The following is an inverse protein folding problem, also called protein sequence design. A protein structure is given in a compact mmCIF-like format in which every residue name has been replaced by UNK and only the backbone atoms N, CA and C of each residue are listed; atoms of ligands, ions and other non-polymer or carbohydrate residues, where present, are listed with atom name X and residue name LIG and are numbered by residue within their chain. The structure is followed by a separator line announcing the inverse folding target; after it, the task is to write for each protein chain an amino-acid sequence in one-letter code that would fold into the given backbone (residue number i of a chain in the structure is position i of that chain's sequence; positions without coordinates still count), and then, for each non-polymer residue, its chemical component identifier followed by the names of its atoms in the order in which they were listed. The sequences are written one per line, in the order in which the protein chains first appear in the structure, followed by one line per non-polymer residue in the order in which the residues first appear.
data_IF_651485241174
#
_entry.id   IF_651485241174
#
_cell.length_a   1.000
_cell.length_b   1.000
_cell.length_c   1.000
_cell.angle_alpha   90.00
_cell.angle_beta   90.00
_cell.angle_gamma   90.00
#
_symmetry.space_group_name_H-M   'P 1'
#
loop_
_entity.id
_entity.type
_entity.pdbx_description
1 polymer ?
#
# COMPACT_ATOMS: atom_id res chain seq x y z
N UNK A 1 13.56 2.20 -20.77
CA UNK A 1 14.05 1.82 -19.70
C UNK A 1 12.97 2.35 -18.45
N UNK A 2 12.53 1.61 -18.10
CA UNK A 2 11.99 1.74 -16.39
C UNK A 2 12.49 1.40 -15.04
N UNK A 3 13.25 2.20 -14.43
CA UNK A 3 14.16 2.47 -13.30
C UNK A 3 14.00 0.88 -12.46
N UNK A 4 14.92 0.70 -12.25
CA UNK A 4 15.42 -0.28 -10.82
C UNK A 4 15.28 0.71 -10.07
N UNK A 5 15.07 0.53 -9.37
CA UNK A 5 15.01 1.49 -8.12
C UNK A 5 14.38 0.48 -6.75
N UNK A 6 15.14 -0.24 -6.12
CA UNK A 6 15.00 -0.69 -4.67
C UNK A 6 13.92 -1.10 -4.13
N UNK A 7 13.62 -2.79 -3.98
CA UNK A 7 12.91 -3.35 -3.39
C UNK A 7 14.09 -4.34 -3.15
N UNK A 8 14.72 -4.50 -2.90
CA UNK A 8 15.73 -5.65 -2.28
C UNK A 8 15.09 -6.47 -1.01
N UNK A 9 15.23 -7.42 -0.51
CA UNK A 9 14.38 -8.45 0.00
C UNK A 9 15.24 -8.50 1.53
N UNK A 10 14.34 -8.34 2.73
CA UNK A 10 14.60 -9.08 3.84
C UNK A 10 14.15 -9.74 4.11
N UNK A 11 14.47 -10.89 3.50
CA UNK A 11 13.83 -12.57 4.27
C UNK A 11 14.98 -12.54 5.03
N UNK A 12 14.49 -12.77 6.04
CA UNK A 12 15.66 -13.39 7.18
C UNK A 12 14.67 -14.14 8.38
N UNK A 13 14.65 -15.22 8.44
CA UNK A 13 14.19 -15.62 10.18
C UNK A 13 12.96 -16.69 9.62
N UNK A 14 12.59 -18.00 9.07
CA UNK A 14 11.45 -18.53 9.15
C UNK A 14 11.18 -19.26 10.13
N UNK A 15 11.98 -18.88 11.18
CA UNK A 15 11.38 -18.97 12.45
C UNK A 15 10.87 -17.79 13.44
N UNK A 16 10.77 -16.80 13.52
CA UNK A 16 9.79 -15.89 14.43
C UNK A 16 9.17 -15.05 14.19
N UNK A 17 8.95 -14.92 12.81
CA UNK A 17 7.60 -14.53 11.65
C UNK A 17 6.33 -15.20 12.47
N UNK A 18 6.13 -16.29 12.65
CA UNK A 18 4.83 -17.09 13.12
C UNK A 18 4.22 -16.07 13.83
N UNK A 19 4.66 -15.90 15.00
CA UNK A 19 4.11 -14.42 15.86
C UNK A 19 3.64 -12.94 16.08
N UNK A 20 4.56 -13.00 14.93
CA UNK A 20 4.42 -11.33 14.38
C UNK A 20 3.43 -11.58 12.93
N UNK A 21 3.05 -12.56 12.19
CA UNK A 21 2.40 -12.15 11.39
C UNK A 21 0.89 -12.42 11.70
N UNK A 22 0.58 -13.27 12.96
CA UNK A 22 -0.66 -13.19 13.78
C UNK A 22 -0.99 -11.62 14.35
N UNK A 23 0.19 -11.36 14.81
CA UNK A 23 -0.14 -9.98 15.71
C UNK A 23 -0.78 -8.94 14.44
N UNK A 24 0.08 -9.09 13.57
CA UNK A 24 -0.24 -8.34 12.08
C UNK A 24 -1.23 -8.33 11.45
N UNK A 25 -1.69 -9.43 11.42
CA UNK A 25 -3.31 -9.91 11.21
C UNK A 25 -4.37 -9.38 12.30
N UNK A 26 -3.96 -9.79 13.19
CA UNK A 26 -4.86 -8.94 14.14
C UNK A 26 -4.84 -7.19 14.52
N UNK A 27 -4.09 -6.66 14.25
CA UNK A 27 -3.36 -5.56 13.74
C UNK A 27 -4.41 -5.35 12.83
N UNK A 28 -4.32 -5.00 11.58
CA UNK A 28 -5.27 -4.96 10.60
C UNK A 28 -6.58 -5.12 10.81
N UNK A 29 -6.91 -6.54 10.95
CA UNK A 29 -8.53 -6.38 11.75
C UNK A 29 -8.69 -5.09 12.57
N UNK A 30 -7.75 -5.10 13.60
CA UNK A 30 -8.13 -4.39 14.94
C UNK A 30 -7.99 -2.65 14.46
N UNK A 31 -7.10 -2.75 13.44
CA UNK A 31 -7.54 -1.27 12.12
C UNK A 31 -9.14 -1.01 11.80
N UNK A 32 -9.28 -2.26 10.99
CA UNK A 32 -10.28 -2.42 10.39
C UNK A 32 -11.82 -2.26 10.88
N UNK A 33 -11.64 -2.77 11.87
CA UNK A 33 -12.70 -2.91 12.81
C UNK A 33 -12.78 -1.16 13.64
N UNK A 34 -11.93 -0.66 14.21
CA UNK A 34 -11.73 0.38 14.80
C UNK A 34 -12.05 1.97 14.02
N UNK A 35 -11.82 1.05 12.78
CA UNK A 35 -12.28 2.22 11.42
C UNK A 35 -13.69 2.12 11.35
N UNK A 36 -14.23 1.06 11.23
CA UNK A 36 -15.85 0.82 11.04
C UNK A 36 -16.57 0.88 12.51
N UNK A 37 -16.15 0.91 13.45
CA UNK A 37 -16.72 1.31 14.28
C UNK A 37 -16.52 2.59 14.59
N UNK A 38 -15.47 3.57 14.91
CA UNK A 38 -15.43 4.92 14.49
C UNK A 38 -16.40 5.64 12.91
N UNK A 39 -16.56 5.11 11.83
CA UNK A 39 -17.34 5.57 10.89
C UNK A 39 -18.58 4.98 11.45
N UNK A 40 -19.22 4.27 12.26
CA UNK A 40 -20.36 4.05 12.48
C UNK A 40 -21.22 4.65 13.69
N UNK A 41 -20.09 5.28 14.61
CA UNK A 41 -20.20 6.29 15.44
C UNK A 41 -20.40 7.21 15.05
N UNK A 42 -19.38 7.87 14.11
CA UNK A 42 -20.05 9.34 13.03
C UNK A 42 -20.86 9.48 12.17
N UNK A 43 -21.54 7.83 11.64
CA UNK A 43 -22.45 7.91 10.97
C UNK A 43 -24.00 7.53 11.50
N UNK A 44 -23.85 7.67 13.01
CA UNK A 44 -24.99 7.76 13.93
C UNK A 44 -25.58 9.23 13.87
N UNK A 45 -27.08 9.17 12.66
CA UNK A 45 -27.12 10.30 12.83
C UNK A 45 -28.03 10.83 13.90
N UNK A 46 -27.88 12.13 14.14
CA UNK A 46 -27.95 12.61 14.96
C UNK A 46 -29.18 13.46 14.46
N UNK A 47 -30.38 12.98 14.45
CA UNK A 47 -31.31 13.11 14.05
C UNK A 47 -31.39 14.73 12.94
N UNK A 48 -31.26 14.34 11.01
CA UNK A 48 -31.52 15.90 10.31
C UNK A 48 -32.92 15.49 10.29
N UNK A 49 -32.91 16.44 10.91
CA UNK A 49 -34.53 17.50 10.18
C UNK A 49 -34.83 17.99 9.12
N UNK A 50 -35.43 17.21 7.82
CA UNK A 50 -35.42 17.47 6.96
C UNK A 50 -36.09 19.17 7.21
N UNK A 51 -35.70 19.57 6.88
CA UNK A 51 -36.36 21.36 6.70
C UNK A 51 -36.66 21.34 5.47
N UNK A 52 -37.75 21.51 5.04
CA UNK A 52 -38.12 21.82 3.55
C UNK A 52 -37.95 23.64 3.26
N UNK A 53 -36.87 23.87 2.78
CA UNK A 53 -36.41 24.84 2.03
C UNK A 53 -37.73 26.02 1.89
N UNK A 54 -38.23 26.85 2.70
CA UNK A 54 -39.26 28.33 2.32
C UNK A 54 -38.36 28.73 1.02
N UNK A 55 -39.42 29.38 0.47
CA UNK A 55 -39.51 29.96 -0.49
C UNK A 55 -37.79 30.71 -1.59
N UNK A 56 -37.95 30.01 -2.52
CA UNK A 56 -36.92 30.37 -3.77
C UNK A 56 -36.52 31.77 -4.03
N UNK A 57 -35.83 32.61 -3.16
CA UNK A 57 -34.84 33.72 -3.29
C UNK A 57 -33.38 33.52 -4.21
N UNK A 58 -33.43 34.21 -4.99
CA UNK A 58 -31.63 34.14 -5.66
C UNK A 58 -30.56 34.17 -4.68
N UNK A 59 -29.99 33.24 -4.92
CA UNK A 59 -28.65 34.17 -4.04
C UNK A 59 -28.35 35.25 -4.14
N UNK A 60 -28.39 36.17 -5.05
CA UNK A 60 -27.78 37.25 -5.59
C UNK A 60 -29.13 38.16 -4.35
N UNK A 61 -30.09 37.82 -3.90
CA UNK A 61 -30.44 38.62 -2.97
C UNK A 61 -30.10 39.29 -1.88
N UNK A 62 -28.97 37.66 -1.19
CA UNK A 62 -27.91 38.48 -0.46
C UNK A 62 -27.17 38.74 -0.45
N UNK A 63 -26.96 39.52 -1.43
CA UNK A 63 -25.36 40.26 -1.64
C UNK A 63 -25.28 41.59 -0.45
N UNK A 64 -24.17 41.44 -0.34
CA UNK A 64 -24.11 42.83 1.05
C UNK A 64 -25.27 42.52 2.24
N UNK A 65 -25.34 41.53 2.53
CA UNK A 65 -25.70 40.89 3.50
C UNK A 65 -24.84 40.00 4.62
N UNK A 66 -24.97 39.09 5.33
CA UNK A 66 -24.23 38.36 6.62
C UNK A 66 -24.21 37.13 5.51
N UNK A 67 -23.05 36.33 5.84
CA UNK A 67 -22.38 35.37 5.34
C UNK A 67 -23.16 33.98 5.51
N UNK A 68 -24.02 33.72 6.79
CA UNK A 68 -24.98 32.62 7.54
C UNK A 68 -26.09 33.36 6.90
N UNK A 69 -26.79 34.29 6.51
CA UNK A 69 -27.91 34.36 5.48
C UNK A 69 -27.88 33.83 4.19
N UNK A 70 -26.38 34.18 3.20
CA UNK A 70 -26.41 33.91 2.45
C UNK A 70 -26.15 32.14 2.42
N UNK A 71 -25.61 31.62 3.50
CA UNK A 71 -25.33 30.29 3.74
C UNK A 71 -26.41 29.17 4.29
N UNK A 72 -27.46 29.88 4.36
CA UNK A 72 -29.06 29.28 4.61
C UNK A 72 -29.24 28.18 3.68
N UNK A 73 -28.53 28.75 2.64
CA UNK A 73 -29.09 27.78 0.93
C UNK A 73 -27.82 27.13 0.67
N UNK A 74 -27.56 25.37 1.01
CA UNK A 74 -26.54 24.70 0.07
C UNK A 74 -25.79 25.39 -1.09
N UNK A 75 -26.82 25.74 -1.70
CA UNK A 75 -26.71 26.19 -3.12
C UNK A 75 -25.78 27.33 -3.48
N UNK A 76 -25.92 27.92 -2.59
CA UNK A 76 -24.58 29.51 -2.79
C UNK A 76 -23.55 29.54 -1.67
N UNK A 77 -23.07 30.41 -2.37
CA UNK A 77 -21.47 30.53 -2.24
C UNK A 77 -21.35 32.15 -1.80
N UNK A 78 -20.53 32.10 -0.55
CA UNK A 78 -20.69 33.65 -0.01
C UNK A 78 -18.84 33.88 -0.19
N UNK A 79 -18.73 35.02 -0.96
CA UNK A 79 -17.23 35.17 -0.94
C UNK A 79 -17.07 36.80 -0.18
N UNK A 80 -15.91 36.89 0.40
CA UNK A 80 -15.42 37.72 1.55
C UNK A 80 -14.86 38.90 0.86
N UNK A 81 -13.82 39.19 -0.45
CA UNK A 81 -13.35 39.94 -0.77
C UNK A 81 -14.46 41.49 -1.47
N UNK A 82 -15.62 40.72 -2.16
CA UNK A 82 -16.58 41.45 -2.72
C UNK A 82 -17.73 41.68 -1.93
N UNK A 83 -17.64 41.12 -0.77
CA UNK A 83 -19.31 40.83 0.36
C UNK A 83 -20.28 40.42 -0.64
N UNK A 84 -20.30 39.48 -1.64
CA UNK A 84 -21.15 38.90 -2.73
C UNK A 84 -22.09 37.79 -2.39
N UNK A 85 -22.85 37.24 -2.82
CA UNK A 85 -23.75 36.17 -2.81
C UNK A 85 -24.01 35.60 -4.13
N UNK A 86 -23.28 34.61 -4.63
CA UNK A 86 -23.54 34.02 -5.98
C UNK A 86 -24.07 32.74 -5.70
N UNK A 87 -24.64 32.10 -6.93
CA UNK A 87 -24.96 30.56 -6.66
C UNK A 87 -23.70 29.97 -7.27
N UNK A 88 -23.34 28.61 -6.50
CA UNK A 88 -22.47 27.85 -6.94
C UNK A 88 -22.42 27.26 -8.09
N UNK A 89 -21.21 27.96 -9.05
CA UNK A 89 -21.22 27.45 -10.13
C UNK A 89 -20.77 26.09 -10.66
N UNK A 90 -21.89 24.77 -10.29
CA UNK A 90 -21.93 23.21 -10.34
C UNK A 90 -20.98 22.61 -11.56
N UNK A 91 -21.25 23.56 -12.62
CA UNK A 91 -20.41 23.45 -13.64
C UNK A 91 -18.61 23.15 -13.61
N UNK A 92 -18.42 23.71 -12.86
CA UNK A 92 -16.70 23.94 -12.36
C UNK A 92 -17.15 23.74 -11.38
N UNK A 93 -16.12 22.51 -10.86
CA UNK A 93 -15.99 21.46 -9.75
C UNK A 93 -15.37 22.30 -8.68
N UNK A 94 -14.34 23.46 -9.07
CA UNK A 94 -13.92 24.58 -7.95
C UNK A 94 -13.84 25.91 -8.91
N UNK A 95 -14.63 27.15 -8.23
CA UNK A 95 -14.50 28.31 -8.96
C UNK A 95 -13.37 28.86 -8.67
N UNK A 96 -13.16 29.51 -9.92
CA UNK A 96 -11.65 29.86 -10.41
C UNK A 96 -11.42 31.12 -9.60
N UNK A 97 -10.35 31.12 -9.12
CA UNK A 97 -9.24 32.38 -7.88
C UNK A 97 -9.74 33.61 -8.82
N UNK A 98 -10.19 33.73 -9.61
CA UNK A 98 -10.61 35.65 -11.09
C UNK A 98 -12.55 35.36 -10.09
N UNK A 99 -12.44 34.75 -10.02
CA UNK A 99 -14.19 34.99 -9.03
C UNK A 99 -14.51 35.35 -7.91
N UNK A 100 -13.69 34.49 -7.24
CA UNK A 100 -13.42 34.68 -5.61
C UNK A 100 -12.34 33.73 -5.42
N UNK A 101 -11.29 34.19 -4.77
CA UNK A 101 -9.94 33.63 -4.07
C UNK A 101 -10.81 32.06 -2.66
N UNK A 102 -9.60 31.20 -3.23
CA UNK A 102 -10.89 29.84 -2.29
C UNK A 102 -10.23 29.98 -1.02
N UNK A 103 -9.06 30.89 0.05
CA UNK A 103 -9.13 31.35 1.13
C UNK A 103 -10.45 32.15 1.68
N UNK A 104 -11.13 32.94 0.65
CA UNK A 104 -12.11 33.80 1.26
C UNK A 104 -13.69 33.53 0.98
N UNK A 105 -13.76 32.29 -0.08
CA UNK A 105 -15.20 31.46 -0.67
C UNK A 105 -15.21 30.81 0.49
N UNK A 106 -16.74 30.94 0.82
CA UNK A 106 -17.31 29.92 2.34
C UNK A 106 -18.38 29.38 1.73
N UNK A 107 -18.93 28.03 1.82
CA UNK A 107 -19.99 27.37 1.32
C UNK A 107 -20.46 26.30 2.28
N UNK A 108 -21.83 26.49 2.38
CA UNK A 108 -22.33 25.62 3.30
C UNK A 108 -21.82 25.99 4.86
N UNK A 109 -21.12 26.54 5.03
CA UNK A 109 -20.73 26.67 6.83
C UNK A 109 -19.57 28.34 6.66
N UNK A 110 -20.17 28.79 7.62
CA UNK A 110 -19.57 30.19 7.41
C UNK A 110 -18.15 30.43 7.80
N UNK A 111 -17.53 29.76 9.01
CA UNK A 111 -16.59 29.74 9.86
C UNK A 111 -15.25 28.83 9.17
N UNK A 112 -15.51 27.92 8.15
CA UNK A 112 -14.65 27.09 7.45
C UNK A 112 -14.21 27.81 5.78
N UNK A 113 -13.00 28.14 5.13
CA UNK A 113 -13.15 28.32 4.19
C UNK A 113 -12.95 26.97 3.21
N UNK A 114 -13.23 27.35 1.55
CA UNK A 114 -13.39 26.10 1.10
C UNK A 114 -12.25 25.45 0.27
N UNK A 115 -11.20 26.37 0.48
CA UNK A 115 -9.89 25.54 0.84
C UNK A 115 -9.85 24.46 1.78
N UNK A 116 -10.07 24.82 3.29
CA UNK A 116 -10.22 23.70 4.54
C UNK A 116 -11.19 22.27 4.00
N UNK A 117 -12.39 23.28 3.81
CA UNK A 117 -13.27 21.97 3.07
C UNK A 117 -12.82 20.78 2.31
N UNK A 118 -11.88 21.48 1.11
CA UNK A 118 -11.46 20.41 0.18
C UNK A 118 -10.46 19.90 0.96
N UNK A 119 -9.25 19.83 1.66
CA UNK A 119 -9.05 19.53 2.35
C UNK A 119 -9.08 18.10 3.52
N UNK A 120 -10.36 18.84 4.08
CA UNK A 120 -10.65 18.05 5.29
C UNK A 120 -11.34 16.93 4.45
N UNK A 121 -12.26 17.04 3.06
CA UNK A 121 -13.35 15.86 2.23
C UNK A 121 -11.70 15.03 2.04
N UNK A 122 -10.60 15.78 1.19
CA UNK A 122 -9.45 14.71 0.88
C UNK A 122 -8.68 14.15 1.85
N UNK A 123 -8.68 14.57 2.95
CA UNK A 123 -8.01 13.44 4.42
C UNK A 123 -9.40 12.46 4.51
N UNK A 124 -10.86 12.67 4.70
CA UNK A 124 -11.67 11.39 5.18
C UNK A 124 -11.71 10.90 3.73
N UNK A 125 -11.79 11.22 2.60
CA UNK A 125 -11.22 10.21 1.61
C UNK A 125 -10.29 9.00 1.81
N UNK A 126 -9.02 9.70 1.83
CA UNK A 126 -7.62 9.25 1.99
C UNK A 126 -7.87 8.05 3.10
N UNK A 127 -8.12 8.43 4.23
CA UNK A 127 -8.51 7.71 5.56
C UNK A 127 -8.95 6.32 4.87
N UNK A 128 -10.45 6.36 4.29
CA UNK A 128 -11.20 5.43 3.36
C UNK A 128 -10.59 4.61 2.62
N UNK A 129 -9.81 5.30 1.47
CA UNK A 129 -9.67 4.74 0.42
C UNK A 129 -7.72 4.25 0.53
N UNK A 130 -7.02 4.93 1.36
CA UNK A 130 -6.48 3.95 1.82
C UNK A 130 -6.06 2.19 1.99
N UNK A 131 -6.75 2.15 3.48
CA UNK A 131 -7.28 1.19 3.87
C UNK A 131 -7.69 0.00 2.88
N UNK A 132 -8.75 0.64 1.89
CA UNK A 132 -9.78 -0.31 1.36
C UNK A 132 -8.20 -1.03 -0.06
N UNK A 133 -7.62 0.42 -0.41
CA UNK A 133 -6.50 -0.28 -1.39
C UNK A 133 -5.35 -1.35 -1.15
N UNK A 134 -4.95 -0.72 0.11
CA UNK A 134 -3.94 -1.41 0.80
C UNK A 134 -4.51 -2.84 1.21
N UNK A 135 -6.04 -3.06 2.06
CA UNK A 135 -6.29 -4.68 2.63
C UNK A 135 -6.63 -5.12 1.02
N UNK A 136 -6.96 -4.33 -0.34
CA UNK A 136 -7.35 -4.95 -1.46
C UNK A 136 -5.68 -5.29 -1.75
N UNK A 137 -4.89 -4.81 -1.91
CA UNK A 137 -3.54 -5.48 -2.31
C UNK A 137 -2.57 -6.49 -1.30
N UNK A 138 -2.86 -5.90 0.04
CA UNK A 138 -2.17 -6.76 0.93
C UNK A 138 -3.35 -8.48 0.93
N UNK A 139 -4.39 -8.72 0.89
CA UNK A 139 -5.46 -9.62 0.82
C UNK A 139 -5.40 -10.62 -0.73
N UNK A 140 -5.15 -9.79 -1.71
CA UNK A 140 -5.01 -10.34 -3.07
C UNK A 140 -3.26 -10.63 -3.22
N UNK A 141 -2.71 -10.56 -2.56
CA UNK A 141 -1.33 -10.70 -2.44
C UNK A 141 -1.01 -12.13 -2.02
N UNK A 142 -2.34 -12.99 -1.13
CA UNK A 142 -2.13 -13.13 -0.07
C UNK A 142 -2.90 -15.07 -0.59
N UNK A 143 -3.80 -14.86 -1.47
CA UNK A 143 -5.11 -15.60 -2.19
C UNK A 143 -4.53 -15.57 -4.04
N UNK A 144 -4.40 -16.45 -4.41
CA UNK A 144 -3.87 -16.31 -5.97
C UNK A 144 -4.80 -15.89 -7.22
N UNK A 145 -5.43 -15.40 -6.49
CA UNK A 145 -7.19 -14.27 -7.71
C UNK A 145 -6.86 -13.05 -7.74
N UNK A 146 -5.60 -12.04 -7.84
CA UNK A 146 -5.50 -10.84 -7.92
C UNK A 146 -4.51 -11.55 -9.83
N UNK A 147 -5.80 -10.73 -11.28
CA UNK A 147 -5.11 -10.66 -12.29
C UNK A 147 -3.66 -10.19 -12.38
N UNK A 148 -3.35 -9.17 -11.85
CA UNK A 148 -2.10 -8.76 -11.71
C UNK A 148 -0.60 -9.58 -11.31
N UNK A 149 -0.56 -10.30 -9.86
CA UNK A 149 -0.15 -11.14 -9.47
C UNK A 149 0.23 -12.29 -10.09
N UNK A 150 -0.97 -13.06 -10.64
CA UNK A 150 -0.89 -14.14 -11.67
C UNK A 150 0.11 -14.47 -12.80
N UNK A 151 0.43 -13.41 -12.82
CA UNK A 151 1.48 -13.16 -14.20
C UNK A 151 2.96 -13.57 -13.94
N UNK A 152 3.36 -13.06 -12.70
CA UNK A 152 4.45 -12.59 -11.85
C UNK A 152 4.82 -13.98 -11.39
N UNK A 153 3.77 -14.95 -10.63
CA UNK A 153 3.92 -16.40 -9.88
C UNK A 153 4.45 -17.13 -10.78
N UNK A 154 3.98 -17.34 -12.28
CA UNK A 154 3.75 -18.42 -12.72
C UNK A 154 5.70 -18.29 -13.65
N UNK A 155 5.85 -17.07 -13.92
CA UNK A 155 7.40 -17.00 -13.82
C UNK A 155 8.67 -16.85 -13.20
N UNK A 156 8.37 -17.24 -11.63
CA UNK A 156 9.34 -17.35 -10.87
C UNK A 156 9.23 -18.27 -10.11
N UNK A 157 7.64 -19.32 -10.06
CA UNK A 157 8.47 -20.90 -10.15
C UNK A 157 8.79 -21.62 -11.16
N UNK A 158 9.24 -21.11 -12.02
CA UNK A 158 9.75 -21.73 -13.54
C UNK A 158 10.93 -21.57 -13.52
N UNK A 159 12.00 -19.91 -12.95
CA UNK A 159 13.10 -20.21 -13.23
C UNK A 159 13.98 -20.72 -11.64
N UNK A 160 12.68 -20.71 -10.88
CA UNK A 160 13.48 -21.37 -9.26
C UNK A 160 14.02 -22.54 -9.82
N UNK A 161 12.99 -23.80 -10.44
CA UNK A 161 13.41 -24.74 -11.09
C UNK A 161 14.19 -25.14 -11.53
N UNK A 162 14.46 -24.21 -12.67
CA UNK A 162 15.73 -23.96 -13.49
C UNK A 162 17.04 -23.95 -12.72
N UNK A 163 17.01 -22.80 -11.51
CA UNK A 163 18.14 -22.81 -11.12
C UNK A 163 18.54 -24.08 -9.86
N UNK A 164 17.59 -24.95 -9.67
CA UNK A 164 17.41 -25.89 -8.91
C UNK A 164 18.27 -27.24 -9.95
N UNK A 165 17.74 -27.51 -10.81
CA UNK A 165 18.57 -28.03 -11.75
C UNK A 165 19.71 -28.09 -11.85
N UNK A 166 20.40 -26.75 -12.37
CA UNK A 166 21.58 -25.84 -12.63
C UNK A 166 22.38 -26.45 -11.58
N UNK A 167 22.15 -26.14 -10.19
CA UNK A 167 22.97 -26.63 -9.21
C UNK A 167 23.39 -27.97 -8.84
N UNK A 168 22.16 -28.66 -9.43
CA UNK A 168 22.02 -30.35 -8.64
C UNK A 168 23.21 -30.84 -10.28
N UNK A 169 22.94 -30.37 -11.53
CA UNK A 169 24.21 -30.79 -12.58
C UNK A 169 25.67 -29.95 -12.30
N UNK A 170 25.59 -28.96 -11.34
CA UNK A 170 26.84 -28.45 -10.90
C UNK A 170 27.21 -29.38 -9.64
N UNK A 171 26.68 -29.62 -8.89
CA UNK A 171 27.14 -30.51 -7.78
C UNK A 171 27.55 -32.40 -8.51
N UNK A 172 26.30 -32.56 -9.11
CA UNK A 172 27.11 -34.03 -10.03
C UNK A 172 28.46 -33.65 -10.74
N UNK A 173 28.80 -32.62 -11.21
CA UNK A 173 29.92 -32.61 -11.87
C UNK A 173 31.55 -32.65 -10.77
N UNK A 174 30.82 -31.62 -9.84
CA UNK A 174 32.18 -31.69 -8.78
C UNK A 174 32.53 -33.14 -8.32
N UNK A 175 31.19 -34.25 -8.16
CA UNK A 175 31.39 -35.16 -7.44
C UNK A 175 32.59 -36.46 -8.50
N UNK A 176 31.92 -36.01 -10.07
CA UNK A 176 32.59 -36.56 -10.91
C UNK A 176 34.00 -35.99 -10.65
N UNK A 177 34.59 -34.91 -10.77
CA UNK A 177 35.71 -34.40 -10.80
C UNK A 177 36.66 -35.27 -9.56
N UNK A 178 35.93 -34.92 -8.35
CA UNK A 178 36.70 -35.36 -7.39
C UNK A 178 36.78 -37.04 -7.07
N UNK A 179 35.59 -37.59 -7.98
CA UNK A 179 35.83 -39.39 -7.94
C UNK A 179 36.93 -39.32 -8.72
N UNK A 180 37.45 -38.81 -9.89
CA UNK A 180 38.26 -39.03 -10.81
C UNK A 180 39.77 -39.32 -10.21
N UNK A 181 39.74 -38.21 -9.49
CA UNK A 181 41.11 -37.40 -8.48
C UNK A 181 41.16 -38.64 -7.52
N UNK A 182 40.23 -39.06 -6.97
CA UNK A 182 40.36 -40.30 -6.01
C UNK A 182 41.05 -41.53 -6.53
N UNK A 183 40.56 -42.00 -7.60
CA UNK A 183 40.66 -42.88 -8.49
C UNK A 183 41.76 -42.96 -9.13
N UNK A 184 42.39 -41.88 -9.23
CA UNK A 184 44.11 -42.13 -10.29
C UNK A 184 44.93 -41.82 -8.70
N UNK A 185 44.59 -41.44 -7.69
CA UNK A 185 45.53 -41.13 -7.06
C UNK A 185 45.63 -42.44 -6.00
N UNK A 186 44.46 -43.47 -5.95
CA UNK A 186 44.41 -44.76 -5.50
C UNK A 186 44.98 -45.86 -5.80
N UNK A 187 44.93 -45.08 -7.41
CA UNK A 187 45.91 -46.20 -8.55
C UNK A 187 47.60 -45.85 -8.34
N UNK A 188 48.10 -44.74 -7.76
CA UNK A 188 49.58 -44.35 -8.04
C UNK A 188 49.74 -44.84 -6.34
N UNK A 189 48.74 -44.41 -5.15
CA UNK A 189 49.39 -45.04 -3.89
C UNK A 189 49.55 -46.80 -4.04
N UNK A 190 48.67 -47.67 -4.83
CA UNK A 190 48.84 -49.18 -5.25
C UNK A 190 50.12 -49.31 -5.73
N UNK A 191 50.06 -48.28 -6.74
CA UNK A 191 51.66 -48.94 -7.78
C UNK A 191 52.83 -48.56 -6.78
N UNK A 192 52.82 -48.03 -5.49
CA UNK A 192 53.79 -47.59 -4.86
C UNK A 192 53.91 -48.82 -3.65
N UNK A 193 53.20 -49.27 -3.13
CA UNK A 193 52.27 -50.10 -1.78
C UNK A 193 52.66 -49.41 -0.98
N UNK A 194 52.26 -47.91 -1.36
CA UNK A 194 51.67 -46.99 -0.10
C UNK A 194 50.56 -47.41 1.04
N UNK A 195 49.93 -48.12 0.36
CA UNK A 195 48.22 -48.24 0.99
C UNK A 195 48.39 -48.88 1.89
N UNK A 196 49.46 -49.69 2.55
CA UNK A 196 49.52 -50.72 4.09
C UNK A 196 49.33 -50.23 5.45
N UNK A 197 49.79 -48.60 5.19
CA UNK A 197 49.94 -47.68 6.56
C UNK A 197 49.11 -46.64 6.99
N UNK A 198 48.23 -46.07 6.37
CA UNK A 198 47.32 -45.03 6.44
C UNK A 198 45.77 -45.53 6.34
N UNK A 199 45.68 -45.61 8.06
CA UNK A 199 44.25 -45.54 7.83
C UNK A 199 44.17 -44.26 8.80
N UNK A 200 44.96 -43.09 8.42
CA UNK A 200 44.41 -41.92 8.85
C UNK A 200 43.80 -40.99 7.81
N UNK A 201 42.44 -41.13 7.63
CA UNK A 201 41.54 -40.25 7.22
C UNK A 201 41.80 -38.54 7.32
N UNK A 202 41.56 -38.33 5.59
CA UNK A 202 41.73 -37.07 5.49
C UNK A 202 40.73 -35.95 6.21
N UNK A 203 40.73 -35.86 7.93
CA UNK A 203 40.25 -34.89 8.50
C UNK A 203 40.56 -33.72 7.99
N UNK A 204 39.62 -32.98 6.92
CA UNK A 204 39.46 -31.93 6.51
C UNK A 204 39.28 -30.92 7.34
N UNK A 205 40.30 -29.94 8.18
CA UNK A 205 40.39 -29.16 8.85
C UNK A 205 39.75 -28.65 9.19
N UNK A 206 38.76 -28.49 9.46
CA UNK A 206 37.67 -27.28 10.33
C UNK A 206 38.66 -26.47 11.14
N UNK A 207 38.91 -25.15 10.48
CA UNK A 207 39.61 -23.70 10.85
C UNK A 207 38.77 -23.16 11.89
N UNK A 208 38.70 -23.01 13.26
CA UNK A 208 37.74 -22.56 13.93
C UNK A 208 38.21 -20.70 13.27
#
# INVERSE_FOLDING_TARGET
GCGAGACAPLCLGRGFLGRSEKESENMLVGMRQMFVLLFVLFMVPVGSQVTLGPTMRDCSDFTNTSCEECLENVSCLWCFVDQRCMKYPVETIIPSNSICPLNEARWGVCWVNFECLIIAMSVVGGLILLPLVCCCCYCCCKKNVCRCCKRKSLSYDEEEEILAKLQEERKQYRKKRDADKKARYDEICKKYGLLQNSDHLYSKFENE
#
